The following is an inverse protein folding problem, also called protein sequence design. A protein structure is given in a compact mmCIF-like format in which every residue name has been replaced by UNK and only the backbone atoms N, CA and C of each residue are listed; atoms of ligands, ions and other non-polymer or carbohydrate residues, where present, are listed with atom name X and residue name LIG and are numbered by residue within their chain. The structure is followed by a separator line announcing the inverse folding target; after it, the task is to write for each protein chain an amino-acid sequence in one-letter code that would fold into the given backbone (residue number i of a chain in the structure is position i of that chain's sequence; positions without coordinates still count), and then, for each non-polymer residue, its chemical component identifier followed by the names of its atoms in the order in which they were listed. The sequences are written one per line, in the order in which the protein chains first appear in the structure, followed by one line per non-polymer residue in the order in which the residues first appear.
data_IF_374741978494
#
_entry.id   IF_374741978494
#
_cell.length_a   1.000
_cell.length_b   1.000
_cell.length_c   1.000
_cell.angle_alpha   90.00
_cell.angle_beta   90.00
_cell.angle_gamma   90.00
#
_symmetry.space_group_name_H-M   'P 1'
#
loop_
_entity.id
_entity.type
_entity.pdbx_description
1 polymer ?
#
# COMPACT_ATOMS: atom_id res chain seq x y z
N UNK A 1 -9.76 -0.13 11.91
CA UNK A 1 -10.43 -1.02 10.69
C UNK A 1 -10.15 0.58 9.44
N UNK A 2 -10.07 0.95 8.21
CA UNK A 2 -9.77 1.47 7.05
C UNK A 2 -10.77 1.84 6.36
N UNK A 3 -11.34 3.17 6.57
CA UNK A 3 -12.70 3.15 5.52
C UNK A 3 -11.81 3.95 4.26
N UNK A 4 -12.18 3.68 3.03
CA UNK A 4 -11.72 3.99 2.11
C UNK A 4 -12.44 5.83 1.60
N UNK A 5 -11.68 6.93 1.85
CA UNK A 5 -12.35 8.24 1.31
C UNK A 5 -13.07 8.26 0.18
N UNK A 6 -13.21 7.50 -0.75
CA UNK A 6 -14.61 6.80 -1.80
C UNK A 6 -15.58 7.01 -1.31
N UNK A 7 -15.59 6.23 -0.15
CA UNK A 7 -17.29 5.95 0.75
C UNK A 7 -17.50 7.41 1.19
N UNK A 8 -16.58 8.23 1.66
CA UNK A 8 -17.16 9.35 2.43
C UNK A 8 -17.48 10.68 1.63
N UNK A 9 -19.16 11.02 2.22
CA UNK A 9 -19.24 12.30 1.51
C UNK A 9 -19.08 13.44 2.40
N UNK A 10 -18.66 14.67 1.73
CA UNK A 10 -18.09 15.57 2.61
C UNK A 10 -19.15 16.15 4.00
N UNK A 11 -20.81 15.68 4.01
CA UNK A 11 -20.95 15.93 5.04
C UNK A 11 -22.26 14.80 5.53
N UNK A 12 -22.98 14.84 6.31
CA UNK A 12 -23.89 13.79 7.19
C UNK A 12 -23.85 12.31 6.41
N UNK A 13 -22.64 12.02 6.55
CA UNK A 13 -22.25 10.37 6.77
C UNK A 13 -22.77 9.59 7.76
N UNK A 14 -23.65 8.08 7.30
CA UNK A 14 -23.94 7.85 8.53
C UNK A 14 -23.27 6.74 8.86
N UNK A 15 -22.88 6.18 10.35
CA UNK A 15 -22.28 4.98 10.33
C UNK A 15 -23.39 3.75 11.25
N UNK A 16 -23.23 2.94 10.41
CA UNK A 16 -23.68 1.74 11.08
C UNK A 16 -22.87 0.80 11.76
N UNK A 17 -22.59 0.60 12.90
CA UNK A 17 -21.64 -0.89 14.03
C UNK A 17 -22.71 -1.73 14.22
N UNK A 18 -22.47 -2.85 14.32
CA UNK A 18 -22.80 -4.13 14.63
C UNK A 18 -21.98 -4.27 15.44
N UNK A 19 -22.32 -4.78 16.58
CA UNK A 19 -21.78 -5.56 17.63
C UNK A 19 -21.75 -7.11 17.77
N UNK A 20 -21.08 -8.46 17.58
CA UNK A 20 -21.54 -9.54 17.61
C UNK A 20 -21.32 -10.38 19.00
N UNK A 21 -19.95 -10.09 19.37
CA UNK A 21 -19.10 -10.35 20.92
C UNK A 21 -19.14 -10.34 21.64
N UNK A 22 -20.34 -9.40 22.47
CA UNK A 22 -20.40 -8.43 23.79
C UNK A 22 -19.58 -7.42 24.29
N UNK A 23 -18.92 -6.54 23.25
CA UNK A 23 -17.97 -5.47 23.89
C UNK A 23 -19.05 -3.82 24.04
N UNK A 24 -18.30 -3.56 24.30
CA UNK A 24 -18.39 -1.63 24.56
C UNK A 24 -18.52 -0.90 23.31
N UNK A 25 -19.50 -0.52 22.66
CA UNK A 25 -19.68 0.03 21.79
C UNK A 25 -19.29 1.22 22.03
N UNK A 26 -19.32 1.76 23.09
CA UNK A 26 -18.96 3.23 23.61
C UNK A 26 -17.29 3.84 23.71
N UNK A 27 -16.90 2.62 23.48
CA UNK A 27 -15.55 2.90 23.46
C UNK A 27 -14.58 2.92 21.72
N UNK A 28 -15.17 3.23 20.85
CA UNK A 28 -15.10 2.56 19.38
C UNK A 28 -15.16 4.31 19.55
N UNK A 29 -13.72 4.53 18.65
CA UNK A 29 -13.04 6.18 18.53
C UNK A 29 -13.09 5.97 16.67
N UNK A 30 -13.75 7.26 15.91
CA UNK A 30 -13.51 7.31 14.92
C UNK A 30 -12.60 8.55 14.61
N UNK A 31 -11.24 8.68 14.01
CA UNK A 31 -10.51 8.99 13.80
C UNK A 31 -10.31 9.66 12.14
N UNK A 32 -9.88 10.90 11.85
CA UNK A 32 -8.91 11.07 10.81
C UNK A 32 -7.55 11.09 10.63
N UNK A 33 -7.01 9.72 10.02
CA UNK A 33 -5.76 9.48 9.67
C UNK A 33 -4.72 10.09 8.62
N UNK A 34 -4.04 10.98 8.96
CA UNK A 34 -3.71 11.85 7.90
C UNK A 34 -2.30 10.57 7.86
N UNK A 35 -2.28 10.17 6.59
CA UNK A 35 -0.90 9.43 6.14
C UNK A 35 0.33 9.98 5.02
N UNK A 36 0.84 10.99 5.99
CA UNK A 36 1.68 11.60 4.71
C UNK A 36 2.64 10.52 4.48
N UNK A 37 2.73 9.86 5.54
CA UNK A 37 4.07 8.52 5.30
C UNK A 37 3.26 7.33 4.22
N UNK A 38 3.56 7.08 3.29
CA UNK A 38 3.03 5.68 2.62
C UNK A 38 4.16 4.99 2.73
N UNK A 39 3.63 3.35 2.18
CA UNK A 39 4.88 2.02 2.44
C UNK A 39 4.45 1.75 1.01
N UNK A 40 5.23 0.63 0.78
CA UNK A 40 4.53 -0.86 0.35
C UNK A 40 5.67 -2.11 0.70
N UNK A 41 5.06 -2.79 0.38
CA UNK A 41 6.13 -4.34 0.68
C UNK A 41 5.52 -5.02 -0.38
N UNK A 42 6.85 -5.80 -1.20
CA UNK A 42 6.63 -6.79 -2.54
C UNK A 42 7.41 -7.96 -2.34
N UNK A 43 7.44 -8.89 -2.78
CA UNK A 43 8.23 -9.87 -2.77
C UNK A 43 8.76 -10.25 -4.35
N UNK A 44 9.84 -11.16 -4.40
CA UNK A 44 9.61 -11.85 -5.76
C UNK A 44 8.41 -12.68 -6.21
N UNK A 45 7.93 -13.30 -5.35
CA UNK A 45 7.01 -14.17 -5.80
C UNK A 45 5.87 -13.40 -6.31
N UNK A 46 5.59 -12.42 -6.08
CA UNK A 46 4.40 -11.52 -6.18
C UNK A 46 4.11 -11.21 -7.79
N UNK A 47 2.66 -11.47 -8.08
CA UNK A 47 2.23 -11.24 -9.52
C UNK A 47 2.67 -9.94 -10.31
N UNK A 48 3.10 -10.01 -11.64
CA UNK A 48 2.92 -8.58 -12.03
C UNK A 48 1.64 -7.98 -12.01
N UNK A 49 1.35 -6.22 -11.99
CA UNK A 49 0.41 -5.67 -12.01
C UNK A 49 -0.75 -6.27 -12.84
N UNK A 50 -1.40 -5.82 -12.67
CA UNK A 50 -2.91 -6.46 -13.34
C UNK A 50 -3.13 -5.01 -14.35
N UNK A 51 -2.53 -4.41 -14.44
CA UNK A 51 -2.32 -3.71 -15.50
C UNK A 51 -1.37 -4.11 -16.33
N UNK A 52 -0.53 -4.58 -16.51
CA UNK A 52 0.48 -5.29 -17.25
C UNK A 52 -0.31 -6.30 -18.21
N UNK A 53 -1.20 -6.81 -18.03
CA UNK A 53 -2.38 -7.68 -18.85
C UNK A 53 -3.42 -6.94 -19.71
N UNK A 54 -3.46 -7.29 -21.62
CA UNK A 54 -4.84 -6.88 -21.38
C UNK A 54 -5.68 -8.13 -22.32
N UNK A 55 -6.88 -7.95 -22.90
CA UNK A 55 -7.52 -9.24 -23.64
C UNK A 55 -7.54 -8.57 -25.18
N UNK A 56 -7.46 -9.25 -25.60
CA UNK A 56 -7.22 -9.66 -27.24
C UNK A 56 -7.57 -10.45 -28.17
N UNK A 57 -8.75 -10.33 -28.84
CA UNK A 57 -9.35 -11.58 -29.14
C UNK A 57 -9.88 -13.02 -28.62
N UNK A 58 -10.66 -12.43 -27.08
CA UNK A 58 -11.32 -13.01 -26.02
C UNK A 58 -9.92 -13.80 -25.42
N UNK A 59 -8.58 -13.93 -25.18
CA UNK A 59 -7.79 -14.30 -24.76
C UNK A 59 -6.98 -13.42 -23.83
N UNK A 60 -6.87 -13.19 -22.80
CA UNK A 60 -5.57 -12.53 -21.44
C UNK A 60 -4.43 -13.02 -22.10
N UNK A 61 -3.49 -11.67 -22.35
CA UNK A 61 -2.28 -11.85 -22.85
C UNK A 61 -1.32 -10.63 -22.13
N UNK A 62 -0.11 -10.83 -21.91
CA UNK A 62 0.38 -9.60 -21.56
C UNK A 62 0.55 -8.78 -22.62
N UNK A 63 0.66 -6.91 -22.28
CA UNK A 63 0.60 -6.22 -23.00
C UNK A 63 1.94 -6.22 -23.58
N UNK A 64 2.38 -5.84 -25.09
CA UNK A 64 3.56 -5.71 -25.75
C UNK A 64 4.22 -4.42 -25.03
N UNK A 65 5.24 -5.04 -24.32
CA UNK A 65 6.54 -4.38 -24.26
C UNK A 65 6.37 -4.02 -22.44
N UNK A 66 5.56 -4.83 -21.67
CA UNK A 66 5.66 -5.08 -20.38
C UNK A 66 6.36 -6.21 -19.49
N UNK A 67 7.27 -5.85 -18.88
CA UNK A 67 8.24 -6.85 -18.10
C UNK A 67 7.33 -7.58 -16.80
N UNK A 68 6.93 -8.29 -17.02
CA UNK A 68 6.12 -9.38 -15.95
C UNK A 68 7.02 -9.25 -14.57
N UNK A 69 7.00 -8.49 -13.98
CA UNK A 69 7.72 -8.49 -12.90
C UNK A 69 6.98 -8.02 -11.67
N UNK A 70 7.48 -8.40 -10.40
CA UNK A 70 7.10 -7.52 -9.13
C UNK A 70 7.42 -7.06 -9.67
N UNK A 71 6.68 -5.31 -8.84
CA UNK A 71 6.36 -3.77 -9.01
C UNK A 71 5.67 -3.17 -7.51
N UNK A 72 6.44 -2.57 -6.74
CA UNK A 72 5.95 -1.63 -5.86
C UNK A 72 5.71 -0.64 -6.34
N UNK A 73 4.63 0.34 -6.13
CA UNK A 73 4.05 1.43 -6.49
C UNK A 73 4.04 1.69 -5.49
N UNK A 74 4.41 3.56 -5.59
CA UNK A 74 3.84 4.33 -4.46
C UNK A 74 3.48 5.70 -4.92
N UNK A 75 2.57 5.99 -4.57
CA UNK A 75 1.69 7.11 -5.08
C UNK A 75 1.03 8.23 -3.92
N UNK A 76 1.80 9.45 -3.84
CA UNK A 76 1.00 10.20 -3.08
C UNK A 76 -0.60 10.85 -3.68
N UNK A 77 -1.30 11.05 -2.40
CA UNK A 77 -2.69 11.77 -2.54
C UNK A 77 -2.63 13.46 -3.02
N UNK A 78 -3.11 13.93 -3.43
CA UNK A 78 -3.73 15.20 -3.48
C UNK A 78 -2.41 16.00 -3.85
N UNK A 79 -1.95 15.89 -4.72
CA UNK A 79 -0.46 16.49 -5.60
C UNK A 79 1.01 16.81 -4.13
N UNK A 80 0.93 16.15 -3.55
CA UNK A 80 1.53 15.51 -2.48
C UNK A 80 3.03 14.62 -3.31
N UNK A 81 4.01 15.51 -3.04
CA UNK A 81 5.57 14.47 -3.67
C UNK A 81 5.98 14.06 -2.68
N UNK A 82 7.11 13.11 -3.23
CA UNK A 82 7.81 12.45 -2.04
C UNK A 82 8.82 13.42 -2.04
N UNK A 83 9.07 13.37 -0.41
CA UNK A 83 9.78 14.78 0.07
C UNK A 83 11.27 13.92 0.64
N UNK A 84 11.00 12.42 1.60
CA UNK A 84 12.03 11.55 2.14
C UNK A 84 11.32 10.58 2.17
N UNK A 85 12.67 9.64 2.27
CA UNK A 85 12.65 7.84 2.54
C UNK A 85 12.80 7.57 3.82
N UNK A 86 12.01 6.83 4.41
CA UNK A 86 12.40 6.70 6.01
C UNK A 86 13.18 5.09 6.32
N UNK A 87 12.33 4.93 5.17
CA UNK A 87 12.98 3.06 5.24
C UNK A 87 12.68 2.80 3.93
N UNK A 88 14.02 1.76 3.74
CA UNK A 88 14.14 0.85 2.24
C UNK A 88 15.04 -0.04 2.66
N UNK A 89 14.69 -1.51 2.31
CA UNK A 89 15.80 -2.60 2.59
C UNK A 89 14.97 -3.86 1.40
N UNK A 90 16.09 -4.29 1.13
CA UNK A 90 15.83 -5.28 -0.43
C UNK A 90 16.82 -6.47 0.56
N UNK A 91 15.47 -7.57 1.05
CA UNK A 91 16.38 -8.92 1.25
C UNK A 91 15.12 -9.07 2.45
N UNK A 92 14.95 -9.59 3.23
CA UNK A 92 14.39 -9.83 4.32
C UNK A 92 13.72 -9.16 5.72
N UNK A 93 13.41 -7.96 5.30
CA UNK A 93 12.83 -6.43 6.30
C UNK A 93 11.67 -7.14 7.43
N UNK A 94 11.32 -6.94 8.36
CA UNK A 94 10.17 -7.28 9.00
C UNK A 94 9.39 -6.48 9.53
N UNK A 95 8.66 -6.86 10.09
CA UNK A 95 7.17 -5.81 10.46
C UNK A 95 6.36 -5.10 9.41
N UNK A 96 5.77 -4.45 9.76
CA UNK A 96 4.47 -4.09 9.13
C UNK A 96 4.63 -2.23 8.58
N UNK A 97 4.05 -1.82 7.73
CA UNK A 97 3.85 -0.44 7.15
C UNK A 97 4.29 0.54 8.26
N UNK A 98 4.64 1.25 8.22
CA UNK A 98 5.19 2.66 9.03
C UNK A 98 5.65 2.13 10.06
N UNK A 99 6.40 0.59 10.37
CA UNK A 99 7.08 0.27 11.21
C UNK A 99 7.94 -1.34 10.88
N UNK A 100 8.56 -1.19 9.79
CA UNK A 100 9.51 -1.77 9.01
C UNK A 100 10.63 -1.65 10.10
N UNK A 101 11.46 -2.37 10.02
CA UNK A 101 12.86 -3.03 10.81
C UNK A 101 13.66 -3.87 9.67
N UNK A 102 14.83 -3.77 9.48
CA UNK A 102 16.09 -4.54 9.18
C UNK A 102 15.83 -5.83 9.37
N UNK A 103 16.13 -6.72 8.45
CA UNK A 103 16.12 -8.07 8.59
C UNK A 103 18.02 -8.51 8.82
N UNK A 104 18.06 -9.78 8.78
CA UNK A 104 19.15 -10.33 8.71
C UNK A 104 20.08 -10.15 7.74
N UNK A 105 19.04 -10.25 6.45
CA UNK A 105 19.96 -9.69 5.50
C UNK A 105 19.23 -8.62 4.48
N UNK A 106 20.33 -8.07 4.11
CA UNK A 106 19.76 -6.81 3.53
C UNK A 106 20.94 -6.18 2.69
N UNK A 107 20.69 -5.64 1.16
CA UNK A 107 21.29 -4.85 0.46
C UNK A 107 21.59 -3.63 0.66
N UNK A 108 23.05 -3.03 0.73
CA UNK A 108 23.20 -1.67 1.37
C UNK A 108 22.89 -0.94 0.52
N UNK A 109 23.06 -1.14 -0.73
CA UNK A 109 22.19 0.03 -1.74
C UNK A 109 20.58 0.21 -2.15
N UNK A 110 19.87 -0.42 -1.14
CA UNK A 110 18.68 -0.63 -1.78
C UNK A 110 17.96 1.03 -1.19
N UNK A 111 18.50 1.65 0.04
CA UNK A 111 18.76 2.80 0.48
C UNK A 111 18.56 4.14 -0.98
N UNK A 112 19.90 4.03 -1.43
CA UNK A 112 20.75 4.94 -2.63
C UNK A 112 19.99 4.67 -3.79
N UNK A 113 19.12 3.41 -4.12
CA UNK A 113 18.53 3.45 -5.53
C UNK A 113 17.35 3.84 -5.24
N UNK A 114 16.24 3.88 -4.71
CA UNK A 114 14.92 4.35 -3.99
C UNK A 114 15.00 5.84 -4.14
N UNK A 115 16.35 6.58 -3.42
CA UNK A 115 16.22 7.99 -3.06
C UNK A 115 16.90 8.96 -4.11
N UNK A 116 16.63 8.36 -5.40
CA UNK A 116 16.62 9.10 -6.55
C UNK A 116 16.37 9.99 -7.26
#
# INVERSE_FOLDING_TARGET
YHVPRAFLKPKDNVMVVFEETGGNPYLITVRKVSRDTICSYITEAHPPSVSSWERKEAKIQAKESEDLQAEASLKCYNHKVIHSIEFASFGNPQGICGNFTMGTCNSPSARTIVEK
#
